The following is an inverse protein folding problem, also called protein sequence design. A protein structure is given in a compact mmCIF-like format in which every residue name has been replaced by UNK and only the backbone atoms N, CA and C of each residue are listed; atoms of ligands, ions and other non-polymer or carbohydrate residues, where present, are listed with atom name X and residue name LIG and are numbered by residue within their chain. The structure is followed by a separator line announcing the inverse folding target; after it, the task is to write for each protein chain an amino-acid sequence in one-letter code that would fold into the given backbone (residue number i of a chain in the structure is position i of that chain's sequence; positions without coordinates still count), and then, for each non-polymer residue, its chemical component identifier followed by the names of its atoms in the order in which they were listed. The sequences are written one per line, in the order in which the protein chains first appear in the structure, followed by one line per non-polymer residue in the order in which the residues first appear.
data_IF_379203188985
#
_entry.id   IF_379203188985
#
_cell.length_a   1.000
_cell.length_b   1.000
_cell.length_c   1.000
_cell.angle_alpha   90.00
_cell.angle_beta   90.00
_cell.angle_gamma   90.00
#
_symmetry.space_group_name_H-M   'P 1'
#
loop_
_entity.id
_entity.type
_entity.pdbx_description
1 polymer ?
#
# COMPACT_ATOMS: atom_id res chain seq x y z
N UNK A 1 -13.83 4.05 -5.33
CA UNK A 1 -12.75 4.09 -4.42
C UNK A 1 -11.81 3.79 -5.30
N UNK A 2 -10.64 4.40 -4.79
CA UNK A 2 -9.02 3.94 -5.37
C UNK A 2 -8.01 3.39 -4.55
N UNK A 3 -7.64 2.26 -4.89
CA UNK A 3 -6.63 1.63 -4.52
C UNK A 3 -5.14 1.58 -4.91
N UNK A 4 -4.72 2.13 -4.97
CA UNK A 4 -3.01 1.86 -5.19
C UNK A 4 -1.99 0.99 -5.00
N UNK A 5 -1.54 0.55 -6.02
CA UNK A 5 -0.36 -0.64 -5.41
C UNK A 5 0.83 -0.62 -5.80
N UNK A 6 1.59 -0.64 -4.96
CA UNK A 6 3.01 -0.45 -4.72
C UNK A 6 3.84 -1.59 -4.58
N UNK A 7 5.05 -2.42 -5.13
CA UNK A 7 5.56 -4.10 -4.71
C UNK A 7 6.69 -3.98 -5.53
N UNK A 8 7.29 -4.54 -5.35
CA UNK A 8 8.46 -5.14 -5.48
C UNK A 8 8.80 -6.67 -5.91
N UNK A 9 7.58 -6.97 -6.49
CA UNK A 9 6.78 -8.09 -7.11
C UNK A 9 6.98 -8.57 -8.57
N UNK A 10 7.39 -7.29 -9.30
CA UNK A 10 7.14 -7.36 -11.00
C UNK A 10 6.12 -7.46 -11.41
N UNK A 11 5.81 -7.73 -12.73
CA UNK A 11 5.08 -7.60 -13.88
C UNK A 11 3.58 -8.42 -13.33
N UNK A 12 4.09 -9.90 -12.72
CA UNK A 12 3.26 -11.11 -12.34
C UNK A 12 2.16 -10.86 -11.98
N UNK A 13 2.73 -10.81 -10.24
CA UNK A 13 1.99 -10.79 -9.14
C UNK A 13 1.21 -9.86 -9.05
N UNK A 14 1.31 -8.33 -9.46
CA UNK A 14 0.28 -7.88 -9.50
C UNK A 14 -1.41 -8.29 -9.54
N UNK A 15 -1.63 -8.85 -10.63
CA UNK A 15 -2.70 -9.26 -10.81
C UNK A 15 -3.55 -10.05 -9.99
N UNK A 16 -2.47 -11.14 -9.08
CA UNK A 16 -2.92 -12.06 -8.20
C UNK A 16 -3.62 -11.12 -7.26
N UNK A 17 -2.66 -9.94 -6.65
CA UNK A 17 -3.03 -9.03 -5.62
C UNK A 17 -4.74 -8.48 -6.11
N UNK A 18 -5.04 -7.67 -7.49
CA UNK A 18 -5.82 -7.59 -7.78
C UNK A 18 -6.98 -8.31 -7.60
N UNK A 19 -6.89 -9.56 -7.86
CA UNK A 19 -8.19 -11.02 -7.90
C UNK A 19 -8.44 -10.69 -6.70
N UNK A 20 -7.29 -11.01 -5.61
CA UNK A 20 -8.02 -11.22 -4.44
C UNK A 20 -8.86 -10.25 -3.85
N UNK A 21 -8.24 -9.21 -3.83
CA UNK A 21 -9.31 -7.77 -3.45
C UNK A 21 -10.56 -7.70 -4.40
N UNK A 22 -10.30 -8.13 -5.17
CA UNK A 22 -11.88 -7.83 -6.26
C UNK A 22 -12.60 -8.71 -5.62
N UNK A 23 -12.38 -10.31 -5.14
CA UNK A 23 -13.06 -11.33 -4.48
C UNK A 23 -13.68 -11.24 -3.59
N UNK A 24 -12.67 -10.54 -2.78
CA UNK A 24 -13.34 -9.93 -1.44
C UNK A 24 -14.10 -8.86 -0.91
N UNK A 25 -13.99 -8.21 -1.99
CA UNK A 25 -15.39 -6.92 -1.53
C UNK A 25 -16.47 -7.26 -2.66
N UNK A 26 -16.22 -8.15 -3.79
CA UNK A 26 -17.77 -8.49 -4.43
C UNK A 26 -18.44 -7.50 -4.22
N UNK A 27 -19.92 -7.39 -3.99
CA UNK A 27 -20.89 -6.59 -4.08
C UNK A 27 -20.61 -5.00 -2.97
N UNK A 28 -19.31 -5.08 -2.41
CA UNK A 28 -19.24 -4.39 -1.62
C UNK A 28 -18.25 -3.23 -2.10
N UNK A 29 -16.95 -4.17 -3.46
CA UNK A 29 -16.31 -3.13 -4.13
C UNK A 29 -16.43 -2.89 -5.91
N UNK A 30 -17.63 -2.59 -6.33
CA UNK A 30 -18.18 -2.30 -7.62
C UNK A 30 -17.86 -1.20 -8.12
N UNK A 31 -17.15 -0.33 -7.62
CA UNK A 31 -16.45 0.73 -8.16
C UNK A 31 -15.20 1.04 -7.86
N UNK A 32 -13.99 -0.14 -7.63
CA UNK A 32 -12.56 0.12 -7.39
C UNK A 32 -11.88 0.36 -8.72
N UNK A 33 -11.00 1.12 -8.71
CA UNK A 33 -10.61 1.66 -9.98
C UNK A 33 -8.86 1.43 -9.06
N UNK A 34 -7.97 0.56 -9.83
CA UNK A 34 -6.83 0.57 -9.39
C UNK A 34 -5.85 1.11 -10.02
N UNK A 35 -5.03 1.74 -9.25
CA UNK A 35 -3.74 2.49 -9.68
C UNK A 35 -2.39 1.91 -8.96
N UNK A 36 -1.56 1.37 -10.46
CA UNK A 36 -0.50 0.88 -10.30
C UNK A 36 0.77 2.53 -9.75
N UNK A 37 1.06 2.33 -8.54
CA UNK A 37 2.41 2.91 -8.71
C UNK A 37 3.69 2.61 -9.54
N UNK A 38 3.62 1.49 -9.53
CA UNK A 38 5.03 0.85 -9.27
C UNK A 38 5.47 -0.89 -8.62
N UNK A 39 5.68 -1.22 -9.79
CA UNK A 39 5.94 -2.55 -9.42
C UNK A 39 7.39 -3.48 -9.40
N UNK A 40 8.24 -2.58 -9.91
CA UNK A 40 9.57 -2.73 -10.03
C UNK A 40 10.69 -1.88 -8.94
N UNK A 41 10.00 -1.80 -7.94
CA UNK A 41 11.31 -1.44 -6.75
C UNK A 41 11.87 -2.47 -6.14
N UNK A 42 13.04 -1.80 -6.73
CA UNK A 42 14.30 -3.12 -6.44
C UNK A 42 13.82 -4.06 -5.31
N UNK A 43 14.26 -5.15 -5.49
CA UNK A 43 13.37 -6.30 -4.45
C UNK A 43 14.30 -6.16 -3.30
N UNK A 44 13.50 -5.86 -2.32
CA UNK A 44 13.90 -5.83 -0.87
C UNK A 44 13.87 -4.10 -0.24
N UNK A 45 13.80 -3.16 -1.27
CA UNK A 45 14.57 -2.40 -1.18
C UNK A 45 13.24 -1.24 -0.70
N UNK A 46 13.20 -0.99 0.65
CA UNK A 46 12.26 -0.25 1.31
C UNK A 46 12.51 1.05 1.43
N UNK A 47 13.58 1.67 0.97
CA UNK A 47 13.62 2.80 1.15
C UNK A 47 13.55 3.47 -0.32
N UNK A 48 13.70 2.96 -1.58
CA UNK A 48 13.36 3.35 -2.66
C UNK A 48 11.65 2.87 -3.20
N UNK A 49 11.21 2.00 -2.42
CA UNK A 49 8.99 1.88 -1.93
C UNK A 49 8.80 3.48 -1.15
N UNK A 50 9.63 3.51 -0.68
CA UNK A 50 9.03 4.62 0.33
C UNK A 50 9.10 6.02 -0.52
N UNK A 51 10.41 5.94 -0.87
CA UNK A 51 10.30 7.22 -1.72
C UNK A 51 9.63 7.48 -3.29
N UNK A 52 9.20 5.69 -3.69
CA UNK A 52 8.06 5.81 -4.89
C UNK A 52 6.71 6.56 -4.05
N UNK A 53 6.65 5.87 -2.93
CA UNK A 53 5.15 6.22 -2.24
C UNK A 53 4.81 7.57 -1.84
N UNK A 54 5.93 8.04 -0.86
CA UNK A 54 6.26 9.53 -1.02
C UNK A 54 6.05 10.33 -1.93
N UNK A 55 6.52 9.99 -3.24
CA UNK A 55 6.50 10.99 -4.36
C UNK A 55 4.88 11.35 -4.82
N UNK A 56 4.31 9.92 -4.73
CA UNK A 56 3.27 9.74 -5.25
C UNK A 56 1.76 10.26 -4.45
N UNK A 57 1.60 10.07 -3.60
CA UNK A 57 0.67 10.33 -2.39
C UNK A 57 -0.02 11.43 -2.83
N UNK A 58 0.38 12.41 -2.60
CA UNK A 58 -0.17 13.80 -2.72
C UNK A 58 -1.12 14.48 -3.95
N UNK A 59 -1.18 13.25 -4.90
CA UNK A 59 -1.59 13.75 -5.95
C UNK A 59 -3.12 12.45 -6.18
N UNK A 60 -3.06 11.90 -5.11
CA UNK A 60 -4.57 11.65 -4.62
C UNK A 60 -5.89 11.85 -3.95
N UNK A 61 -6.58 11.49 -3.87
CA UNK A 61 -7.89 12.48 -3.66
C UNK A 61 -8.26 11.51 -2.22
N UNK A 62 -8.81 12.12 -1.24
CA UNK A 62 -9.06 11.92 0.11
C UNK A 62 -10.04 10.64 -0.14
N UNK A 63 -9.38 9.48 0.50
CA UNK A 63 -10.48 8.16 0.43
C UNK A 63 -9.52 7.32 -0.08
N UNK A 64 -8.46 7.12 -1.01
CA UNK A 64 -7.84 6.70 -1.37
C UNK A 64 -7.28 6.23 -0.17
N UNK A 65 -7.10 4.23 -1.19
CA UNK A 65 -5.76 3.55 -0.31
C UNK A 65 -4.81 3.00 -0.98
N UNK A 66 -3.75 3.12 -0.49
CA UNK A 66 -2.46 2.52 -1.14
C UNK A 66 -2.27 1.81 -0.15
N UNK A 67 -1.91 0.14 -0.93
CA UNK A 67 -1.42 -0.74 -0.47
C UNK A 67 0.16 -1.44 -0.60
N UNK A 68 0.87 -0.79 -0.50
CA UNK A 68 2.17 -1.27 -0.28
C UNK A 68 2.96 -2.07 0.04
N UNK A 69 3.81 -2.89 -0.81
CA UNK A 69 4.34 -4.57 0.03
C UNK A 69 6.22 -4.47 -0.44
N UNK A 70 6.50 -4.09 0.07
CA UNK A 70 8.53 -3.82 -0.07
C UNK A 70 8.81 -4.05 0.93
N UNK A 71 9.02 -5.25 1.56
CA UNK A 71 9.56 -6.22 2.64
C UNK A 71 10.35 -7.14 2.83
N UNK A 72 11.95 -6.73 3.32
CA UNK A 72 12.40 -7.42 2.96
C UNK A 72 12.35 -9.41 3.87
N UNK A 73 11.27 -9.01 5.00
CA UNK A 73 11.08 -10.20 5.50
C UNK A 73 9.66 -11.23 5.81
N UNK A 74 9.29 -10.42 3.61
CA UNK A 74 8.22 -11.42 3.69
C UNK A 74 7.86 -12.92 4.37
N UNK A 75 7.14 -13.48 3.65
CA UNK A 75 7.24 -14.95 4.77
C UNK A 75 7.70 -14.88 6.05
N UNK A 76 8.10 -14.19 6.33
CA UNK A 76 8.54 -14.16 7.92
C UNK A 76 7.52 -13.67 9.01
N UNK A 77 7.27 -13.99 9.96
CA UNK A 77 6.00 -13.77 10.91
C UNK A 77 5.75 -12.45 11.34
N UNK A 78 5.66 -10.97 10.37
CA UNK A 78 5.82 -9.65 10.33
C UNK A 78 4.25 -9.49 10.32
N UNK A 79 3.75 -8.60 11.06
CA UNK A 79 2.59 -8.20 11.12
C UNK A 79 2.19 -6.73 9.97
N UNK A 80 1.23 -6.96 9.43
CA UNK A 80 0.85 -5.57 8.79
C UNK A 80 0.27 -4.52 9.50
N UNK A 81 0.13 -3.33 8.76
CA UNK A 81 -0.33 -2.09 9.88
C UNK A 81 -1.49 -1.47 8.39
N UNK A 82 -2.33 -0.52 9.51
CA UNK A 82 -3.23 0.29 8.68
C UNK A 82 -3.06 1.33 9.34
N UNK A 83 -1.89 2.76 8.28
CA UNK A 83 -1.88 3.83 8.68
C UNK A 83 -3.16 5.02 7.99
N UNK A 84 -3.70 5.67 9.05
CA UNK A 84 -4.52 6.60 9.04
C UNK A 84 -3.57 7.97 8.78
N UNK A 85 -3.85 8.97 7.90
CA UNK A 85 -3.05 10.38 7.58
C UNK A 85 -3.96 10.87 6.89
N UNK A 86 -4.58 12.28 6.75
CA UNK A 86 -4.82 13.24 5.64
C UNK A 86 -6.13 12.69 4.76
N UNK A 87 -6.65 11.86 5.41
CA UNK A 87 -7.77 11.08 4.97
C UNK A 87 -7.68 9.87 3.83
N UNK A 88 -6.61 9.46 4.14
CA UNK A 88 -5.86 8.12 2.87
C UNK A 88 -5.52 6.93 3.85
N UNK A 89 -5.66 5.86 3.63
CA UNK A 89 -5.08 4.65 4.12
C UNK A 89 -4.04 4.22 3.48
N UNK A 90 -3.45 3.51 4.72
CA UNK A 90 -1.98 3.23 3.96
C UNK A 90 -1.91 1.59 4.64
N UNK A 91 -1.96 0.60 3.80
CA UNK A 91 -1.58 -0.36 4.24
C UNK A 91 -0.35 -1.12 3.52
N UNK A 92 -0.09 -2.13 4.56
CA UNK A 92 1.43 -2.67 4.11
C UNK A 92 2.12 -3.38 5.67
N UNK A 93 3.42 -3.75 5.47
CA UNK A 93 4.60 -3.97 6.53
C UNK A 93 5.12 -2.84 7.46
N UNK A 94 5.29 -3.14 8.55
CA UNK A 94 5.48 -2.29 9.70
C UNK A 94 6.76 -1.85 9.47
N UNK A 95 7.73 -1.44 8.24
CA UNK A 95 9.20 -1.92 8.51
C UNK A 95 9.38 -0.32 7.89
N UNK A 96 8.88 0.75 8.10
CA UNK A 96 9.01 2.17 7.80
C UNK A 96 8.68 2.54 5.98
N UNK A 97 8.26 1.98 5.69
CA UNK A 97 7.57 2.09 4.19
C UNK A 97 6.74 2.68 3.66
N UNK A 98 5.63 2.96 4.65
CA UNK A 98 4.66 3.59 4.44
C UNK A 98 4.50 5.17 5.38
N UNK A 99 4.90 5.40 6.21
CA UNK A 99 5.53 6.31 7.09
C UNK A 99 5.92 7.64 6.23
N UNK A 100 7.13 7.87 5.58
CA UNK A 100 7.14 8.97 4.74
C UNK A 100 5.81 9.58 4.33
N UNK A 101 5.02 8.43 3.52
CA UNK A 101 4.42 9.23 2.76
C UNK A 101 3.38 9.36 3.26
N UNK A 102 2.73 8.71 4.70
CA UNK A 102 1.55 9.31 5.04
C UNK A 102 1.95 10.55 6.41
N UNK A 103 3.27 11.07 6.81
CA UNK A 103 3.64 11.80 7.07
C UNK A 103 3.30 12.93 6.54
N UNK A 104 3.83 13.06 4.83
CA UNK A 104 3.43 13.95 4.01
C UNK A 104 2.66 14.43 3.81
N UNK A 105 0.94 13.74 4.27
CA UNK A 105 -0.27 14.76 3.97
C UNK A 105 -0.89 14.81 5.61
N UNK A 106 -0.47 14.52 6.57
CA UNK A 106 -0.86 14.90 8.00
C UNK A 106 -0.46 14.23 9.08
N UNK A 107 -0.99 13.98 10.35
CA UNK A 107 -0.50 13.42 11.45
C UNK A 107 -0.81 12.05 11.31
N UNK A 108 0.11 11.03 11.15
CA UNK A 108 -0.32 9.23 11.20
C UNK A 108 -1.06 8.53 12.50
N UNK A 109 -2.00 7.54 11.88
CA UNK A 109 -2.77 6.80 13.22
C UNK A 109 -2.08 5.66 12.58
N UNK A 110 -1.70 4.92 13.51
CA UNK A 110 -1.08 3.31 12.71
C UNK A 110 -2.02 2.52 13.56
N UNK A 111 -2.44 1.28 13.56
CA UNK A 111 -3.30 0.60 13.83
C UNK A 111 -2.71 -0.87 13.47
N UNK A 112 -2.33 -1.75 13.97
CA UNK A 112 -1.67 -3.55 13.77
C UNK A 112 -2.97 -3.66 12.76
N UNK A 113 -2.61 -5.41 12.26
CA UNK A 113 -3.99 -5.57 11.72
C UNK A 113 -3.49 -7.00 12.41
N UNK A 114 -4.97 -6.99 13.05
CA UNK A 114 -4.76 -8.42 14.21
C UNK A 114 -4.72 -9.87 13.22
N UNK A 115 -4.22 -10.31 14.23
CA UNK A 115 -3.80 -12.10 13.48
C UNK A 115 -4.06 -13.14 15.02
#
# INVERSE_FOLDING_TARGET
MIITLLTDFGSFYPAQMKGVILSKLKDKGKDVTFVDIAHDIPPQNVRAGAFALLSSVRYFPVGTIHVAVVDPGVGINRLGIIVESGGQLFVGPDNGLLIPAARSIGAPSAYKIGC
#
